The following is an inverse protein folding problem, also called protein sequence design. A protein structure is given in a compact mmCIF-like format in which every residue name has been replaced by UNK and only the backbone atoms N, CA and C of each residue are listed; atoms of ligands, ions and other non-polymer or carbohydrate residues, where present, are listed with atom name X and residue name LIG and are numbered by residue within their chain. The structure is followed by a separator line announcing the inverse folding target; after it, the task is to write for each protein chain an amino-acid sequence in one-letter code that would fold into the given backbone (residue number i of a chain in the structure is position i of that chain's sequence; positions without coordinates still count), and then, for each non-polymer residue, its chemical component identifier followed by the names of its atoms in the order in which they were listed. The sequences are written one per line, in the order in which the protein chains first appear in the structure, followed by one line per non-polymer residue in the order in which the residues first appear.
data_IF_158405432557
#
_entry.id   IF_158405432557
#
_cell.length_a   1.000
_cell.length_b   1.000
_cell.length_c   1.000
_cell.angle_alpha   90.00
_cell.angle_beta   90.00
_cell.angle_gamma   90.00
#
_symmetry.space_group_name_H-M   'P 1'
#
loop_
_entity.id
_entity.type
_entity.pdbx_description
1 polymer ?
#
# COMPACT_ATOMS: atom_id res chain seq x y z
N UNK A 1 65.77 -12.03 2.96
CA UNK A 1 65.41 -10.48 3.23
C UNK A 1 63.60 -9.81 3.84
N UNK A 2 63.29 -9.74 5.21
CA UNK A 2 61.76 -9.75 5.14
C UNK A 2 61.55 -8.32 5.03
N UNK A 3 60.39 -8.10 4.08
CA UNK A 3 59.19 -6.79 3.46
C UNK A 3 59.03 -6.42 5.19
N UNK A 4 59.43 -5.26 5.18
CA UNK A 4 58.83 -4.34 6.17
C UNK A 4 57.43 -4.09 6.12
N UNK A 5 56.53 -4.54 6.65
CA UNK A 5 54.74 -4.30 6.31
C UNK A 5 54.79 -3.00 7.12
N UNK A 6 54.03 -2.03 6.26
CA UNK A 6 53.71 -0.59 7.05
C UNK A 6 52.11 -0.59 7.82
N UNK A 7 52.35 -0.82 8.54
CA UNK A 7 50.98 -0.43 9.61
C UNK A 7 50.08 0.51 9.05
N UNK A 8 48.89 0.59 9.56
CA UNK A 8 48.26 1.57 9.56
C UNK A 8 48.07 2.48 10.45
N UNK A 9 48.11 3.80 10.40
CA UNK A 9 48.36 4.72 11.67
C UNK A 9 46.64 5.05 12.14
N UNK A 10 46.79 5.37 13.44
CA UNK A 10 45.18 5.84 13.88
C UNK A 10 44.54 7.21 13.36
N UNK A 11 45.88 7.94 12.59
CA UNK A 11 45.41 9.11 12.32
C UNK A 11 44.17 8.97 10.93
N UNK A 12 45.24 7.87 9.76
CA UNK A 12 44.63 7.39 8.75
C UNK A 12 43.00 6.92 9.17
N UNK A 13 42.93 5.92 9.69
CA UNK A 13 41.15 5.11 10.26
C UNK A 13 40.52 6.21 10.81
N UNK A 14 41.05 7.88 11.55
CA UNK A 14 40.19 8.40 11.77
C UNK A 14 39.59 9.07 10.78
N UNK A 15 40.25 9.32 9.71
CA UNK A 15 40.13 10.21 8.90
C UNK A 15 39.33 9.79 7.76
N UNK A 16 39.14 8.71 7.61
CA UNK A 16 38.14 7.58 6.88
C UNK A 16 36.77 7.43 7.54
N UNK A 17 36.89 7.06 8.93
CA UNK A 17 35.15 7.13 9.33
C UNK A 17 34.68 8.48 9.68
N UNK A 18 35.81 9.79 9.73
CA UNK A 18 35.00 10.75 9.60
C UNK A 18 33.96 11.30 8.13
N UNK A 19 34.84 10.70 7.04
CA UNK A 19 34.53 11.07 6.00
C UNK A 19 33.64 10.11 5.65
N UNK A 20 33.42 9.36 6.11
CA UNK A 20 32.28 7.90 5.36
C UNK A 20 30.83 9.45 6.82
N UNK A 21 31.07 9.20 7.80
CA UNK A 21 30.41 10.14 8.30
C UNK A 21 29.69 11.03 7.62
N UNK A 22 30.27 11.86 7.65
CA UNK A 22 29.73 12.89 6.77
C UNK A 22 29.05 12.48 5.29
N UNK A 23 29.43 11.41 5.11
CA UNK A 23 28.58 10.85 3.61
C UNK A 23 27.52 10.41 4.26
N UNK A 24 27.23 9.60 5.18
CA UNK A 24 25.88 8.76 5.87
C UNK A 24 24.99 9.69 6.05
N UNK A 25 25.82 10.76 6.68
CA UNK A 25 24.59 11.71 7.13
C UNK A 25 24.18 12.41 6.12
N UNK A 26 24.15 12.63 5.25
CA UNK A 26 23.61 13.12 3.81
C UNK A 26 23.20 11.91 3.16
N UNK A 27 22.88 11.24 2.73
CA UNK A 27 22.08 9.95 2.33
C UNK A 27 21.80 9.26 3.28
N UNK A 28 21.59 9.53 4.09
CA UNK A 28 20.27 7.90 4.88
C UNK A 28 19.08 8.67 4.55
N UNK A 29 18.89 10.28 4.65
CA UNK A 29 17.37 10.38 4.80
C UNK A 29 16.92 10.72 4.00
N UNK A 30 18.06 10.84 2.30
CA UNK A 30 17.34 10.55 0.93
C UNK A 30 16.86 9.15 0.84
N UNK A 31 17.71 7.92 0.99
CA UNK A 31 17.63 6.66 1.00
C UNK A 31 16.20 5.88 1.69
N UNK A 32 15.96 6.82 2.76
CA UNK A 32 15.02 6.55 3.79
C UNK A 32 13.27 7.14 2.88
N UNK A 33 13.63 8.16 2.39
CA UNK A 33 12.56 8.93 2.04
C UNK A 33 12.16 7.87 0.41
N UNK A 34 13.57 7.53 -0.67
CA UNK A 34 13.14 6.71 -1.88
C UNK A 34 12.82 5.24 -1.73
N UNK A 35 12.72 4.83 -0.55
CA UNK A 35 12.46 3.47 -0.24
C UNK A 35 11.08 3.51 0.22
N UNK A 36 10.75 4.45 1.11
CA UNK A 36 8.96 4.85 1.00
C UNK A 36 8.17 5.14 0.07
N UNK A 37 8.48 5.75 -0.91
CA UNK A 37 8.10 5.74 -2.01
C UNK A 37 8.12 4.41 -3.18
N UNK A 38 9.33 3.67 -2.85
CA UNK A 38 9.33 2.60 -3.39
C UNK A 38 8.42 1.53 -2.45
N UNK A 39 7.90 1.60 -1.55
CA UNK A 39 6.84 0.94 -0.73
C UNK A 39 5.30 0.93 -0.99
N UNK A 40 5.10 2.68 -1.33
CA UNK A 40 3.98 3.01 -1.83
C UNK A 40 3.60 2.46 -3.10
N UNK A 41 4.51 2.78 -3.84
CA UNK A 41 4.13 2.28 -5.85
C UNK A 41 3.81 0.83 -5.81
N UNK A 42 4.52 -0.05 -4.49
CA UNK A 42 4.11 -1.47 -4.84
C UNK A 42 3.27 -1.56 -3.67
N UNK A 43 2.30 -0.74 -3.02
CA UNK A 43 1.11 -1.51 -2.44
C UNK A 43 0.34 -0.95 -3.52
N UNK A 44 0.14 0.30 -4.54
CA UNK A 44 -0.53 0.44 -5.52
C UNK A 44 -0.83 -0.42 -6.34
N UNK A 45 0.48 -1.04 -6.54
CA UNK A 45 0.33 -2.03 -7.93
C UNK A 45 -0.02 -3.06 -7.19
N UNK A 46 -0.09 -3.67 -5.92
CA UNK A 46 -0.92 -5.34 -5.55
C UNK A 46 -2.16 -4.49 -5.31
N UNK A 47 -2.56 -3.55 -4.56
CA UNK A 47 -4.35 -3.51 -4.81
C UNK A 47 -5.04 -3.08 -6.19
N UNK A 48 -4.24 -2.61 -7.59
CA UNK A 48 -5.04 -2.29 -8.79
C UNK A 48 -4.76 -3.59 -9.18
N UNK A 49 -3.62 -5.08 -8.81
CA UNK A 49 -3.44 -6.24 -9.24
C UNK A 49 -5.07 -7.06 -7.92
N UNK A 50 -4.88 -6.68 -7.24
CA UNK A 50 -6.71 -7.41 -6.75
C UNK A 50 -7.32 -6.57 -6.93
N UNK A 51 -7.78 -5.73 -7.39
CA UNK A 51 -8.98 -5.09 -8.26
C UNK A 51 -9.22 -5.54 -9.00
N UNK A 52 -8.41 -5.82 -10.13
CA UNK A 52 -8.46 -6.29 -11.88
C UNK A 52 -8.91 -7.12 -11.21
N UNK A 53 -8.63 -8.54 -10.63
CA UNK A 53 -8.86 -9.87 -10.15
C UNK A 53 -10.43 -10.00 -10.02
N UNK A 54 -10.89 -8.81 -8.95
CA UNK A 54 -12.05 -8.49 -8.50
C UNK A 54 -12.73 -8.46 -9.35
N UNK A 55 -12.66 -7.33 -10.58
CA UNK A 55 -13.41 -7.08 -11.59
C UNK A 55 -13.78 -8.61 -12.64
N UNK A 56 -12.58 -9.51 -12.77
CA UNK A 56 -12.67 -10.33 -13.55
C UNK A 56 -13.61 -11.27 -13.38
N UNK A 57 -13.48 -11.64 -11.90
CA UNK A 57 -14.47 -12.12 -10.87
C UNK A 57 -16.42 -11.82 -10.88
N UNK A 58 -16.19 -10.52 -10.89
CA UNK A 58 -17.86 -9.46 -11.35
C UNK A 58 -18.18 -9.74 -12.52
N UNK A 59 -17.44 -10.13 -13.50
CA UNK A 59 -17.62 -10.06 -14.82
C UNK A 59 -18.17 -11.19 -15.23
N UNK A 60 -17.35 -12.30 -14.75
CA UNK A 60 -18.15 -13.87 -14.70
C UNK A 60 -19.11 -14.05 -13.59
N UNK A 61 -19.47 -13.40 -12.44
CA UNK A 61 -20.04 -13.93 -12.12
C UNK A 61 -21.53 -13.11 -11.63
N UNK A 62 -21.31 -11.43 -12.19
CA UNK A 62 -22.58 -10.24 -11.80
C UNK A 62 -22.07 -9.98 -10.20
N UNK A 63 -21.33 -10.58 -9.42
CA UNK A 63 -21.03 -9.95 -8.01
C UNK A 63 -20.24 -9.80 -7.66
N UNK A 64 -19.62 -9.45 -6.39
CA UNK A 64 -18.29 -9.00 -5.79
C UNK A 64 -18.37 -10.21 -5.29
N UNK A 65 -16.98 -10.93 -4.87
CA UNK A 65 -16.19 -12.02 -3.89
C UNK A 65 -16.84 -11.18 -2.42
N UNK A 66 -17.55 -12.17 -1.83
CA UNK A 66 -18.36 -12.51 -0.47
C UNK A 66 -16.67 -12.27 0.30
N UNK A 67 -16.49 -11.27 0.75
CA UNK A 67 -15.82 -11.26 1.95
C UNK A 67 -16.14 -10.96 3.32
N UNK A 68 -15.69 -11.73 4.23
CA UNK A 68 -16.41 -11.88 5.77
C UNK A 68 -15.60 -12.64 6.55
N UNK A 69 -15.20 -12.03 7.93
CA UNK A 69 -15.69 -10.23 7.78
C UNK A 69 -15.46 -9.55 6.91
N UNK A 70 -16.17 -8.40 6.48
CA UNK A 70 -15.26 -7.13 5.79
C UNK A 70 -14.52 -6.57 6.00
N UNK A 71 -13.11 -6.12 5.30
CA UNK A 71 -12.99 -5.07 5.92
C UNK A 71 -11.03 -5.94 5.59
N UNK A 72 -10.20 -6.34 6.72
CA UNK A 72 -8.85 -7.20 6.60
C UNK A 72 -9.17 -8.51 6.20
N UNK A 73 -8.33 -8.64 5.03
CA UNK A 73 -8.31 -9.73 4.49
C UNK A 73 -7.14 -10.25 5.12
N UNK A 74 -7.40 -11.97 5.44
CA UNK A 74 -6.70 -12.81 5.85
C UNK A 74 -5.72 -13.83 5.15
N UNK A 75 -4.94 -14.15 4.48
CA UNK A 75 -4.68 -15.90 3.79
C UNK A 75 -5.76 -17.28 4.01
N UNK A 76 -6.21 -17.46 4.83
CA UNK A 76 -7.25 -18.21 4.84
C UNK A 76 -8.93 -17.94 4.95
N UNK A 77 -9.26 -16.55 4.51
CA UNK A 77 -10.53 -16.06 4.23
C UNK A 77 -10.68 -16.76 2.90
N UNK A 78 -12.31 -17.02 2.52
CA UNK A 78 -12.32 -17.66 1.80
C UNK A 78 -12.43 -16.63 0.41
N UNK A 79 -12.61 -15.45 1.10
CA UNK A 79 -12.48 -14.28 -0.51
C UNK A 79 -11.14 -14.76 -1.25
N UNK A 80 -9.81 -14.56 -0.38
CA UNK A 80 -8.28 -15.13 -0.70
C UNK A 80 -8.75 -16.44 -1.58
N UNK A 81 -9.35 -17.61 -0.88
CA UNK A 81 -9.78 -18.68 -1.54
C UNK A 81 -9.93 -18.74 -3.24
N UNK A 82 -11.40 -17.70 -3.13
CA UNK A 82 -11.88 -17.50 -4.25
C UNK A 82 -11.16 -17.00 -5.54
N UNK A 83 -10.11 -16.41 -5.14
CA UNK A 83 -9.42 -15.15 -6.19
C UNK A 83 -8.51 -15.98 -6.13
N UNK A 84 -7.56 -16.72 -5.26
CA UNK A 84 -6.55 -17.67 -5.88
C UNK A 84 -6.53 -18.70 -6.42
N UNK A 85 -7.94 -19.45 -6.85
CA UNK A 85 -8.83 -20.55 -7.75
C UNK A 85 -8.42 -20.25 -9.01
N UNK A 86 -8.46 -19.17 -9.68
CA UNK A 86 -8.59 -18.77 -11.20
C UNK A 86 -7.65 -17.53 -11.77
N UNK A 87 -8.20 -16.14 -10.57
CA UNK A 87 -7.97 -15.08 -11.09
C UNK A 87 -6.46 -14.34 -10.69
N UNK A 88 -6.04 -14.74 -9.24
CA UNK A 88 -4.73 -14.28 -9.14
C UNK A 88 -3.94 -16.04 -8.72
N UNK A 89 -2.75 -15.84 -9.33
CA UNK A 89 -1.71 -16.78 -8.71
C UNK A 89 -1.36 -17.70 -7.35
N UNK A 90 -0.99 -16.34 -6.60
CA UNK A 90 -0.49 -15.40 -5.52
C UNK A 90 -1.39 -14.62 -4.92
N UNK A 91 -2.10 -14.85 -4.09
CA UNK A 91 -2.59 -12.85 -3.37
C UNK A 91 -1.89 -12.18 -1.97
N UNK A 92 -2.25 -10.95 -3.04
CA UNK A 92 -0.87 -9.83 -1.79
C UNK A 92 -1.85 -10.23 -0.58
N UNK A 93 -1.95 -10.65 0.46
CA UNK A 93 -2.78 -10.27 1.58
C UNK A 93 -2.29 -8.81 2.56
N UNK A 94 -0.61 -8.26 2.25
CA UNK A 94 0.21 -7.47 3.01
C UNK A 94 0.58 -6.57 2.12
N UNK A 95 0.22 -5.31 2.57
CA UNK A 95 0.82 -4.31 2.07
C UNK A 95 2.50 -4.26 2.18
N UNK A 96 3.44 -3.58 1.61
CA UNK A 96 4.59 -3.47 1.74
C UNK A 96 5.08 -2.35 2.89
N UNK A 97 3.86 -2.22 4.10
CA UNK A 97 4.23 -2.25 5.70
C UNK A 97 4.22 -3.22 6.58
N UNK A 98 3.19 -4.26 5.76
CA UNK A 98 2.97 -5.67 6.69
C UNK A 98 1.57 -5.47 7.38
N UNK A 99 1.07 -4.48 6.84
CA UNK A 99 -0.12 -4.04 7.00
C UNK A 99 -1.43 -5.02 6.34
N UNK A 100 -2.36 -5.42 6.74
CA UNK A 100 -3.15 -6.62 5.43
C UNK A 100 -4.22 -5.55 4.57
N UNK A 101 -4.59 -5.99 3.54
CA UNK A 101 -5.12 -5.34 2.77
C UNK A 101 -6.93 -5.37 3.29
N UNK A 102 -7.76 -4.19 2.93
CA UNK A 102 -9.01 -3.96 3.71
C UNK A 102 -9.82 -4.25 1.97
N UNK A 103 -11.19 -4.94 1.95
CA UNK A 103 -11.45 -5.10 1.36
C UNK A 103 -13.19 -5.28 1.62
N UNK A 104 -14.09 -4.34 1.32
CA UNK A 104 -15.45 -4.00 1.60
C UNK A 104 -16.09 -4.37 0.12
N UNK A 105 -17.19 -4.99 -0.01
CA UNK A 105 -17.66 -5.49 -1.13
C UNK A 105 -19.46 -5.15 -0.76
N UNK A 106 -20.07 -4.58 -2.08
CA UNK A 106 -21.65 -4.38 -2.05
C UNK A 106 -21.86 -3.23 -0.64
N UNK A 107 -22.97 -3.34 -0.14
CA UNK A 107 -23.45 -1.99 0.82
C UNK A 107 -22.63 -1.96 1.96
N UNK A 108 -21.48 -2.61 2.05
CA UNK A 108 -20.46 -2.57 3.14
C UNK A 108 -19.38 -1.86 2.61
N UNK A 109 -19.51 -1.46 1.78
CA UNK A 109 -18.50 -0.35 1.09
C UNK A 109 -18.74 1.04 1.25
N UNK A 110 -19.81 1.09 1.61
CA UNK A 110 -20.79 2.61 1.89
C UNK A 110 -20.57 3.31 2.88
N UNK A 111 -19.64 4.61 2.71
CA UNK A 111 -19.18 5.10 4.07
C UNK A 111 -17.80 5.21 4.29
N UNK A 112 -16.93 3.78 3.65
CA UNK A 112 -15.98 3.43 4.17
C UNK A 112 -14.69 4.99 2.85
N UNK A 113 -13.79 5.01 4.13
CA UNK A 113 -12.90 6.35 3.06
C UNK A 113 -13.59 7.49 2.57
N UNK A 114 -15.00 7.88 3.28
CA UNK A 114 -16.07 8.57 2.65
C UNK A 114 -16.39 8.54 1.46
N UNK A 115 -16.49 7.36 1.06
CA UNK A 115 -16.82 6.84 -0.41
C UNK A 115 -18.31 6.42 -0.13
N UNK A 116 -19.42 7.65 -0.60
CA UNK A 116 -20.60 7.69 -0.47
C UNK A 116 -21.64 8.04 -1.76
N UNK A 117 -22.68 7.40 -2.24
CA UNK A 117 -23.36 7.68 -3.49
C UNK A 117 -24.28 9.33 -2.98
N UNK A 118 -24.07 10.33 -3.94
CA UNK A 118 -24.81 11.38 -3.81
C UNK A 118 -26.62 11.30 -3.01
N UNK A 119 -26.76 10.46 -3.77
CA UNK A 119 -28.57 10.47 -3.54
C UNK A 119 -28.68 9.30 -2.79
N UNK A 120 -28.17 8.57 -1.59
CA UNK A 120 -28.68 7.49 -0.43
C UNK A 120 -29.00 6.38 -1.32
N UNK A 121 -28.13 6.19 -3.10
CA UNK A 121 -28.14 4.55 -3.49
C UNK A 121 -27.13 4.05 -2.75
N UNK A 122 -27.28 2.61 -2.41
CA UNK A 122 -26.54 1.90 -1.51
C UNK A 122 -25.77 0.87 -2.79
N UNK A 123 -24.42 0.64 -2.54
CA UNK A 123 -23.33 0.31 -3.19
C UNK A 123 -24.20 -1.52 -3.62
N UNK A 124 -24.04 -1.54 -4.80
CA UNK A 124 -24.39 -2.87 -5.74
C UNK A 124 -23.72 -3.73 -5.19
N UNK A 125 -24.55 -5.23 -5.63
CA UNK A 125 -23.88 -6.21 -5.57
C UNK A 125 -22.50 -6.50 -5.99
N UNK A 126 -22.30 -5.78 -7.13
CA UNK A 126 -20.62 -5.93 -7.59
C UNK A 126 -20.23 -5.31 -7.16
N UNK A 127 -20.02 -4.05 -6.59
CA UNK A 127 -19.21 -2.79 -6.37
C UNK A 127 -18.36 -3.62 -5.36
N UNK A 128 -16.97 -2.63 -5.55
CA UNK A 128 -16.30 -2.83 -4.25
C UNK A 128 -15.13 -2.05 -4.52
N UNK A 129 -14.51 -2.03 -2.82
CA UNK A 129 -13.55 -1.04 -2.66
C UNK A 129 -12.35 -2.11 -2.18
N UNK A 130 -11.00 -1.85 -2.30
CA UNK A 130 -9.60 -2.30 -1.67
C UNK A 130 -9.22 -1.28 -1.30
N UNK A 131 -8.47 -1.22 -0.50
CA UNK A 131 -7.15 -0.39 0.02
C UNK A 131 -6.54 -0.87 1.13
N UNK A 132 -5.44 -0.03 1.51
CA UNK A 132 -4.61 -0.39 2.54
C UNK A 132 -4.88 0.91 3.35
N UNK A 133 -4.14 0.89 5.18
CA UNK A 133 -4.20 1.47 5.40
C UNK A 133 -2.44 2.90 5.30
N UNK A 134 -1.61 2.53 5.01
CA UNK A 134 -0.79 2.77 4.45
C UNK A 134 0.12 2.57 5.44
N UNK A 135 1.06 3.30 5.83
CA UNK A 135 2.49 3.37 6.43
C UNK A 135 2.73 3.18 8.00
N UNK A 136 1.42 4.14 8.55
CA UNK A 136 0.72 4.21 10.20
C UNK A 136 -0.34 3.13 10.80
N UNK A 137 -0.48 2.18 9.78
CA UNK A 137 -1.49 1.16 9.73
C UNK A 137 -2.86 1.42 10.46
N UNK A 138 -3.23 2.82 10.45
CA UNK A 138 -4.11 3.32 11.27
C UNK A 138 -5.16 3.82 9.59
N UNK A 139 -6.29 3.53 10.18
CA UNK A 139 -7.93 4.56 9.37
C UNK A 139 -6.93 6.12 9.35
N UNK A 140 -6.85 6.26 7.95
CA UNK A 140 -6.65 8.22 8.00
C UNK A 140 -7.75 8.84 8.23
N UNK A 141 -7.83 10.18 8.50
CA UNK A 141 -9.25 11.09 8.43
C UNK A 141 -10.01 10.70 7.27
N UNK A 142 -11.27 10.60 7.23
CA UNK A 142 -12.02 10.90 6.05
C UNK A 142 -12.36 11.84 5.21
N UNK A 143 -11.54 12.32 5.45
CA UNK A 143 -11.78 14.23 4.79
C UNK A 143 -10.89 14.22 3.65
N UNK A 144 -9.79 13.00 3.04
CA UNK A 144 -9.02 12.91 2.47
C UNK A 144 -9.58 12.77 1.10
N UNK A 145 -10.83 12.07 1.25
CA UNK A 145 -11.35 11.61 -0.51
C UNK A 145 -13.15 12.56 -0.77
N UNK A 146 -12.80 12.83 -1.46
CA UNK A 146 -13.53 14.15 -2.20
C UNK A 146 -13.98 13.48 -3.73
N UNK A 147 -15.12 12.71 -3.77
CA UNK A 147 -15.83 11.68 -4.75
C UNK A 147 -16.57 12.85 -6.07
N UNK A 148 -16.26 14.19 -5.17
CA UNK A 148 -16.96 15.60 -6.10
C UNK A 148 -15.67 15.98 -6.80
N UNK A 149 -14.82 16.23 -6.97
CA UNK A 149 -13.84 16.67 -6.61
C UNK A 149 -12.87 16.32 -7.97
N UNK A 150 -12.88 16.41 -8.97
CA UNK A 150 -12.27 16.25 -10.08
C UNK A 150 -10.91 15.75 -10.22
N UNK A 151 -10.37 16.00 -9.18
CA UNK A 151 -8.69 16.01 -8.45
C UNK A 151 -9.04 14.75 -7.72
N UNK A 152 -9.83 14.21 -7.08
CA UNK A 152 -9.78 13.12 -6.43
C UNK A 152 -9.81 11.78 -7.25
N UNK A 153 -8.71 11.53 -7.74
CA UNK A 153 -8.36 10.36 -8.67
C UNK A 153 -7.88 9.73 -7.37
N UNK A 154 -7.99 8.69 -6.84
CA UNK A 154 -6.82 7.58 -6.11
C UNK A 154 -6.33 7.63 -5.41
N UNK A 155 -5.79 9.14 -5.43
CA UNK A 155 -3.99 9.43 -5.00
C UNK A 155 -4.59 11.03 -4.88
N UNK A 156 -4.95 11.39 -3.45
CA UNK A 156 -4.49 13.26 -3.62
C UNK A 156 -3.12 13.28 -2.38
N UNK A 157 -2.25 12.68 -3.33
CA UNK A 157 -1.08 12.83 -2.80
C UNK A 157 -0.51 14.30 -3.63
N UNK A 158 -1.12 14.85 -2.52
CA UNK A 158 -0.98 16.18 -2.40
C UNK A 158 0.95 16.87 -2.45
N UNK A 159 1.31 15.61 -1.30
CA UNK A 159 2.86 15.52 -1.75
C UNK A 159 3.32 13.89 -1.74
N UNK A 160 3.94 13.73 -2.61
CA UNK A 160 4.77 12.16 -2.48
C UNK A 160 5.64 11.97 -1.27
N UNK A 161 5.07 12.87 0.24
CA UNK A 161 5.84 13.08 1.59
C UNK A 161 4.98 12.26 2.54
N UNK A 162 3.37 12.41 1.95
CA UNK A 162 2.54 11.61 2.86
C UNK A 162 2.53 10.03 2.88
N UNK A 163 3.14 9.16 3.51
CA UNK A 163 3.35 8.05 3.54
C UNK A 163 2.26 7.52 4.45
N UNK A 164 1.62 8.21 5.16
CA UNK A 164 0.51 7.81 6.52
C UNK A 164 -0.47 7.87 6.01
N UNK A 165 -1.20 8.54 4.93
CA UNK A 165 -2.10 8.09 3.93
C UNK A 165 -2.96 6.48 3.49
N UNK A 166 -4.19 6.84 3.68
CA UNK A 166 -5.02 5.03 3.25
C UNK A 166 -4.80 5.20 1.57
N UNK A 167 -4.54 4.18 1.13
CA UNK A 167 -4.40 3.83 -0.49
C UNK A 167 -5.57 2.93 -1.41
N UNK A 168 -6.50 3.77 -1.84
CA UNK A 168 -7.82 2.70 -2.12
C UNK A 168 -7.81 2.99 -3.36
N UNK A 169 -8.61 1.47 -4.30
CA UNK A 169 -8.97 1.33 -5.20
C UNK A 169 -10.46 2.03 -5.33
N UNK A 170 -10.41 3.14 -6.42
CA UNK A 170 -11.91 3.64 -6.66
C UNK A 170 -12.63 3.46 -8.14
#
# INVERSE_FOLDING_TARGET
MLKKMRGFTLIEMLIVVAIIGILAALLIPNAMSALQKAKQKGTVKDINTIATAVMDYVTERGVAPANAPQGAITAGSQFVKDMESLYIKVFPVNDQWGNPYLVYTGDAANGIWGVAYPDDADFGPDEFLVGSYGRDGATGPQEDFDPTSSASGLYEVNTMKDFNNDIVNW
#
